data_IF_887079917725
#
_entry.id   IF_887079917725
#
_cell.length_a   1.000
_cell.length_b   1.000
_cell.length_c   1.000
_cell.angle_alpha   90.00
_cell.angle_beta   90.00
_cell.angle_gamma   90.00
#
_symmetry.space_group_name_H-M   'P 1'
#
loop_
_entity.id
_entity.type
_entity.pdbx_description
1 polymer ?
#
# COMPACT_ATOMS: atom_id res chain seq x y z
N UNK A 1 -21.63 2.52 3.91
CA UNK A 1 -20.85 3.80 3.39
C UNK A 1 -20.15 4.56 5.04
N UNK A 2 -20.40 5.38 5.68
CA UNK A 2 -19.49 5.88 6.35
C UNK A 2 -18.84 5.33 7.34
N UNK A 3 -18.84 3.23 7.68
CA UNK A 3 -17.71 3.18 8.20
C UNK A 3 -16.88 2.35 7.36
N UNK A 4 -16.14 2.82 6.09
CA UNK A 4 -15.32 2.28 5.03
C UNK A 4 -14.48 3.80 4.52
N UNK A 5 -15.33 4.56 4.75
CA UNK A 5 -14.69 6.03 4.37
C UNK A 5 -13.46 6.05 4.50
N UNK A 6 -12.98 6.01 5.65
CA UNK A 6 -11.50 6.05 5.78
C UNK A 6 -10.21 4.86 4.97
N UNK A 7 -10.87 3.89 4.54
CA UNK A 7 -10.34 3.02 3.82
C UNK A 7 -10.30 3.30 2.34
N UNK A 8 -11.70 3.80 2.04
CA UNK A 8 -11.37 4.38 0.57
C UNK A 8 -10.66 5.56 0.34
N UNK A 9 -10.67 6.91 1.03
CA UNK A 9 -9.56 7.41 1.15
C UNK A 9 -8.29 7.65 1.01
N UNK A 10 -8.04 6.18 1.64
CA UNK A 10 -6.56 5.90 1.90
C UNK A 10 -6.09 5.25 0.61
N UNK A 11 -7.20 4.32 0.09
CA UNK A 11 -6.80 3.60 -1.03
C UNK A 11 -6.88 4.79 -2.42
N UNK A 12 -7.82 5.91 -2.43
CA UNK A 12 -7.50 6.83 -3.55
C UNK A 12 -6.22 8.01 -3.23
N UNK A 13 -5.61 8.05 -2.40
CA UNK A 13 -4.54 8.65 -2.28
C UNK A 13 -2.93 7.87 -2.36
N UNK A 14 -3.17 6.82 -2.68
CA UNK A 14 -1.99 5.61 -2.85
C UNK A 14 -2.20 5.70 -4.47
N UNK A 15 -3.33 5.56 -4.94
CA UNK A 15 -3.94 5.95 -6.21
C UNK A 15 -3.44 7.43 -6.79
N UNK A 16 -3.78 8.06 -6.17
CA UNK A 16 -3.10 9.63 -6.61
C UNK A 16 -1.97 9.93 -6.75
N UNK A 17 -1.17 9.27 -5.95
CA UNK A 17 0.14 9.18 -5.50
C UNK A 17 1.09 9.14 -6.64
N UNK A 18 0.44 7.76 -7.43
CA UNK A 18 0.92 7.12 -8.59
C UNK A 18 0.63 7.71 -9.73
N UNK A 19 -0.98 8.33 -9.53
CA UNK A 19 -1.09 8.87 -10.76
C UNK A 19 0.01 10.26 -10.67
N UNK A 20 0.39 11.22 -9.87
CA UNK A 20 1.02 12.39 -9.73
C UNK A 20 2.73 11.62 -10.35
N UNK A 21 3.27 10.20 -9.62
CA UNK A 21 4.19 10.01 -10.26
C UNK A 21 4.49 10.28 -11.64
N UNK A 22 3.35 9.33 -12.25
CA UNK A 22 3.41 9.14 -14.32
C UNK A 22 3.04 10.98 -14.62
N UNK A 23 2.25 11.88 -14.24
CA UNK A 23 1.92 12.99 -15.03
C UNK A 23 2.91 14.11 -14.41
N UNK A 24 3.36 13.84 -12.96
CA UNK A 24 4.44 14.93 -13.18
C UNK A 24 6.16 14.46 -13.09
N UNK A 25 6.37 13.61 -13.59
CA UNK A 25 7.93 13.15 -14.04
C UNK A 25 8.52 13.75 -14.69
N UNK A 26 7.88 14.76 -15.66
CA UNK A 26 8.72 15.70 -16.14
C UNK A 26 9.14 17.22 -15.15
N UNK A 27 8.63 17.14 -14.18
CA UNK A 27 8.52 18.16 -13.49
C UNK A 27 9.34 18.83 -12.41
N UNK A 28 9.46 20.00 -11.66
CA UNK A 28 10.73 20.52 -10.84
C UNK A 28 10.07 19.03 -9.73
N UNK A 29 11.90 18.62 -9.69
CA UNK A 29 11.84 17.93 -8.57
C UNK A 29 10.86 18.27 -7.10
N UNK A 30 11.68 19.52 -6.67
CA UNK A 30 10.99 20.26 -5.13
C UNK A 30 8.95 20.41 -5.25
N UNK A 31 8.52 19.97 -6.66
CA UNK A 31 7.53 19.90 -6.49
C UNK A 31 7.01 18.82 -6.24
N UNK A 32 7.42 17.70 -6.98
CA UNK A 32 6.95 16.38 -6.65
C UNK A 32 6.87 15.69 -5.49
N UNK A 33 8.45 16.06 -5.01
CA UNK A 33 8.70 15.66 -3.64
C UNK A 33 7.77 15.93 -2.14
N UNK A 34 7.03 17.69 -3.06
CA UNK A 34 6.31 18.04 -1.71
C UNK A 34 5.31 17.55 -1.90
N UNK A 35 4.59 17.75 -3.04
CA UNK A 35 3.30 17.24 -3.26
C UNK A 35 2.85 15.65 -3.12
N UNK A 36 3.86 14.54 -3.62
CA UNK A 36 4.33 12.90 -3.29
C UNK A 36 3.72 12.91 -1.46
N UNK A 37 4.70 13.63 -0.87
CA UNK A 37 5.27 13.66 0.31
C UNK A 37 3.75 14.44 1.40
N UNK A 38 3.37 14.92 0.99
CA UNK A 38 1.44 15.46 1.57
C UNK A 38 1.10 14.44 1.06
N UNK A 39 0.63 14.43 0.23
CA UNK A 39 -0.72 12.98 0.07
C UNK A 39 -0.40 11.61 0.34
N UNK A 40 0.51 11.02 0.83
CA UNK A 40 1.24 10.20 1.30
C UNK A 40 1.30 10.50 2.92
N UNK A 41 1.10 11.36 3.61
CA UNK A 41 1.10 11.90 4.82
C UNK A 41 0.06 11.66 5.21
N UNK A 42 -0.86 12.48 4.36
CA UNK A 42 -2.39 12.34 4.50
C UNK A 42 -3.07 10.97 4.30
N UNK A 43 -2.35 9.94 3.14
CA UNK A 43 -2.77 8.49 3.42
C UNK A 43 -2.54 7.99 4.71
N UNK A 44 -1.35 7.80 5.25
CA UNK A 44 -1.51 7.37 6.27
C UNK A 44 -1.87 7.64 7.77
N UNK A 45 -2.67 8.80 7.94
CA UNK A 45 -3.18 9.33 9.14
C UNK A 45 -4.52 8.47 8.37
N UNK A 46 -5.19 8.74 7.68
CA UNK A 46 -6.49 7.25 7.04
C UNK A 46 -6.22 6.15 6.95
N UNK A 47 -5.01 5.42 6.97
CA UNK A 47 -4.87 4.12 7.31
C UNK A 47 -4.71 4.03 8.71
N UNK A 48 -4.09 4.95 9.48
CA UNK A 48 -4.34 5.15 10.85
C UNK A 48 -5.14 4.94 11.76
N UNK A 49 -6.49 5.65 10.98
CA UNK A 49 -7.84 5.60 11.40
C UNK A 49 -8.53 4.55 10.96
N UNK A 50 -7.99 3.64 9.99
CA UNK A 50 -8.87 2.75 9.72
C UNK A 50 -8.20 1.71 10.37
N UNK A 51 -6.85 1.48 10.97
CA UNK A 51 -6.35 0.42 11.97
C UNK A 51 -6.79 0.45 12.92
N UNK A 52 -7.29 1.41 13.35
CA UNK A 52 -7.97 1.98 15.03
C UNK A 52 -9.57 1.71 14.80
N UNK A 53 -9.86 1.77 13.99
CA UNK A 53 -11.40 1.52 13.76
C UNK A 53 -11.46 -0.15 13.60
N UNK A 54 -10.45 -0.97 13.70
CA UNK A 54 -10.78 -2.14 13.14
C UNK A 54 -9.23 -2.90 14.46
N UNK A 55 -9.40 -2.18 15.81
CA UNK A 55 -8.84 -2.85 16.94
C UNK A 55 -9.19 -3.85 17.29
N UNK A 56 -10.25 -4.52 17.15
CA UNK A 56 -11.04 -5.71 17.62
C UNK A 56 -10.92 -7.07 16.43
N UNK A 57 -10.12 -6.76 15.31
CA UNK A 57 -9.75 -7.74 14.25
C UNK A 57 -8.58 -7.70 13.87
N UNK A 58 -7.60 -8.00 15.01
CA UNK A 58 -5.94 -8.36 15.45
C UNK A 58 -5.43 -8.36 13.44
N UNK A 59 -5.98 -9.23 13.01
CA UNK A 59 -5.41 -9.38 11.24
C UNK A 59 -5.47 -7.76 10.66
N UNK A 60 -6.77 -7.19 10.51
CA UNK A 60 -6.90 -6.54 10.08
C UNK A 60 -6.12 -5.53 10.24
N UNK A 61 -6.09 -4.83 12.04
CA UNK A 61 -5.23 -3.87 12.58
C UNK A 61 -3.96 -3.68 12.14
N UNK A 62 -3.52 -5.11 12.24
CA UNK A 62 -1.72 -4.84 12.26
C UNK A 62 -1.52 -4.61 10.59
N UNK A 63 -2.34 -5.23 9.53
CA UNK A 63 -2.07 -4.81 8.31
C UNK A 63 -2.07 -3.41 7.74
N UNK A 64 -2.96 -2.61 7.88
CA UNK A 64 -3.62 -1.55 8.22
C UNK A 64 -2.40 -0.35 8.91
N UNK A 65 -2.14 -0.74 9.98
CA UNK A 65 -1.27 -0.14 11.23
C UNK A 65 0.52 -0.09 10.45
N UNK A 66 0.59 -1.46 9.66
CA UNK A 66 2.03 -1.63 9.15
C UNK A 66 2.33 -0.85 7.61
N UNK A 67 0.80 -0.56 7.20
CA UNK A 67 1.21 0.31 5.99
C UNK A 67 1.28 1.86 6.21
N UNK A 68 0.11 2.07 7.50
CA UNK A 68 0.12 3.85 8.41
C UNK A 68 1.74 3.97 8.45
N UNK A 69 2.20 2.88 9.05
CA UNK A 69 3.99 3.20 9.68
C UNK A 69 4.91 3.53 8.29
N UNK A 70 4.40 2.33 7.56
CA UNK A 70 5.14 2.28 6.22
C UNK A 70 5.67 3.94 5.26
N UNK A 71 4.55 4.31 5.39
CA UNK A 71 3.59 5.70 4.27
C UNK A 71 4.36 7.15 5.09
N UNK A 72 3.86 6.91 6.56
CA UNK A 72 4.65 8.47 7.48
C UNK A 72 6.03 7.67 7.52
N UNK A 73 6.77 6.70 7.41
CA UNK A 73 8.44 6.88 7.28
C UNK A 73 8.48 7.22 5.97
N UNK A 74 7.74 7.31 5.15
CA UNK A 74 8.64 7.15 3.67
C UNK A 74 8.25 8.39 3.66
N UNK A 75 6.76 8.92 4.06
CA UNK A 75 6.87 10.59 4.11
C UNK A 75 7.32 11.47 4.54
N UNK A 76 8.00 11.41 5.80
CA UNK A 76 9.20 11.80 6.35
C UNK A 76 9.99 11.74 5.59
N UNK A 77 10.71 10.45 5.23
CA UNK A 77 12.22 10.26 4.23
C UNK A 77 11.81 11.09 2.94
N UNK A 78 10.50 11.45 2.57
CA UNK A 78 10.89 12.35 1.06
C UNK A 78 10.79 13.43 1.60
N UNK A 79 9.89 14.22 2.75
CA UNK A 79 10.12 15.54 2.81
C UNK A 79 11.25 16.11 3.86
N UNK A 80 12.08 15.76 4.66
CA UNK A 80 12.73 15.75 5.05
C UNK A 80 13.98 15.42 4.26
N UNK A 81 14.45 14.74 3.89
CA UNK A 81 15.77 13.47 3.82
C UNK A 81 16.33 13.73 2.01
N UNK A 82 14.66 13.68 1.67
CA UNK A 82 15.13 13.76 -0.17
C UNK A 82 15.57 14.74 -1.23
N UNK A 83 16.64 14.89 -1.70
CA UNK A 83 17.16 16.10 -2.18
C UNK A 83 17.25 15.64 -3.50
N UNK A 84 17.21 14.82 -4.07
CA UNK A 84 17.40 14.26 -5.85
C UNK A 84 16.50 13.17 -6.06
N UNK A 85 16.47 12.99 -7.41
CA UNK A 85 15.47 12.08 -7.99
C UNK A 85 15.73 10.74 -8.05
N UNK A 86 16.97 10.39 -8.01
CA UNK A 86 18.09 9.49 -7.09
C UNK A 86 17.86 9.02 -5.70
N UNK A 87 17.44 9.81 -4.97
CA UNK A 87 17.43 9.54 -3.62
C UNK A 87 15.74 9.37 -3.55
N UNK A 88 15.24 9.93 -4.58
CA UNK A 88 13.16 9.63 -4.66
C UNK A 88 13.45 8.44 -4.77
N UNK A 89 13.84 7.77 -5.89
CA UNK A 89 13.80 6.48 -6.45
C UNK A 89 14.28 5.64 -5.17
N UNK A 90 15.14 5.36 -5.13
CA UNK A 90 15.95 4.93 -4.07
C UNK A 90 14.63 4.54 -2.60
N UNK A 91 14.51 5.83 -1.97
CA UNK A 91 13.42 5.58 -1.13
C UNK A 91 12.21 4.85 -1.41
N UNK A 92 11.65 4.82 -2.99
CA UNK A 92 10.57 4.51 -3.29
C UNK A 92 10.35 2.83 -3.48
N UNK A 93 11.75 2.76 -3.84
CA UNK A 93 11.84 1.03 -4.19
C UNK A 93 12.08 0.27 -2.82
N UNK A 94 12.83 1.00 -2.27
CA UNK A 94 12.76 0.17 -0.20
C UNK A 94 11.16 0.56 -0.52
N UNK A 95 10.41 1.49 -0.04
CA UNK A 95 8.81 1.36 0.47
C UNK A 95 8.20 -0.15 -0.30
N UNK A 96 8.68 -0.08 -1.96
CA UNK A 96 7.88 -1.26 -2.78
C UNK A 96 8.46 -2.58 -1.97
N UNK A 97 9.72 -2.74 -1.90
CA UNK A 97 10.31 -4.22 -1.36
C UNK A 97 9.58 -4.24 -0.13
N UNK A 98 9.90 -3.04 0.87
CA UNK A 98 8.83 -3.24 2.05
C UNK A 98 7.29 -4.11 2.05
N UNK A 99 6.61 -3.30 0.89
CA UNK A 99 5.55 -3.86 0.70
C UNK A 99 5.10 -5.27 0.77
N UNK A 100 5.59 -5.53 -0.46
CA UNK A 100 6.25 -7.03 -1.14
C UNK A 100 6.40 -7.82 -0.10
N UNK A 101 7.60 -7.78 1.34
CA UNK A 101 7.58 -8.41 2.13
C UNK A 101 6.40 -8.48 3.57
N UNK A 102 6.02 -7.16 3.65
CA UNK A 102 4.37 -7.49 4.67
C UNK A 102 3.59 -8.13 3.97
N UNK A 103 3.18 -7.89 2.74
CA UNK A 103 2.39 -8.74 2.89
C UNK A 103 2.61 -10.12 2.39
N UNK A 104 4.06 -10.70 2.35
CA UNK A 104 4.19 -12.11 2.43
C UNK A 104 4.12 -12.50 3.85
N UNK A 105 4.45 -11.72 4.81
CA UNK A 105 4.42 -11.71 6.36
C UNK A 105 3.02 -11.80 6.75
N UNK A 106 2.43 -11.25 5.81
CA UNK A 106 0.60 -10.79 6.45
C UNK A 106 0.03 -12.60 5.86
N UNK A 107 0.43 -13.07 4.62
CA UNK A 107 -0.08 -14.30 4.28
C UNK A 107 0.41 -15.22 5.42
N UNK A 108 1.95 -15.27 6.17
CA UNK A 108 2.38 -16.36 6.80
C UNK A 108 1.41 -16.37 8.13
N UNK A 109 1.14 -15.18 8.58
CA UNK A 109 0.43 -14.61 9.88
C UNK A 109 -1.15 -15.19 9.85
N UNK A 110 -1.49 -14.84 8.88
CA UNK A 110 -3.06 -15.37 8.30
C UNK A 110 -3.31 -17.27 8.29
N UNK A 111 -1.99 -17.83 7.43
CA UNK A 111 -2.09 -19.29 8.24
C UNK A 111 -1.66 -19.53 9.25
N UNK A 112 -0.70 -19.37 10.23
CA UNK A 112 -0.30 -19.42 11.70
C UNK A 112 -1.97 -19.10 12.71
N UNK A 113 -2.51 -18.17 12.12
CA UNK A 113 -4.05 -18.31 12.57
C UNK A 113 -5.11 -19.45 12.84
N UNK A 114 -4.95 -20.19 12.63
CA UNK A 114 -5.49 -21.82 12.27
C UNK A 114 -7.09 -21.26 12.24
N UNK A 115 -7.47 -20.19 11.54
CA UNK A 115 -8.73 -19.85 11.07
C UNK A 115 -9.45 -20.42 9.86
N UNK A 116 -10.51 -20.77 9.53
CA UNK A 116 -10.99 -20.66 7.80
C UNK A 116 -10.63 -19.29 6.94
N UNK A 117 -9.04 -19.50 6.43
CA UNK A 117 -8.57 -18.84 5.51
C UNK A 117 -9.56 -19.12 4.48
N UNK A 118 -9.89 -18.19 3.92
CA UNK A 118 -10.41 -17.86 2.37
C UNK A 118 -9.02 -17.74 1.40
N UNK A 119 -8.75 -19.18 0.77
CA UNK A 119 -7.57 -19.20 0.67
C UNK A 119 -7.19 -18.44 -1.10
N UNK A 120 -8.46 -17.66 -1.66
CA UNK A 120 -8.59 -16.71 -2.71
C UNK A 120 -7.38 -15.29 -2.10
N UNK A 121 -7.96 -14.69 -0.54
CA UNK A 121 -7.39 -14.06 -0.18
C UNK A 121 -5.72 -13.66 -0.16
N UNK A 122 -5.51 -15.26 0.29
CA UNK A 122 -3.86 -15.18 0.66
C UNK A 122 -3.53 -15.22 -1.03
N UNK A 123 -4.03 -16.38 -1.91
CA UNK A 123 -3.51 -16.02 -2.87
C UNK A 123 -3.45 -14.77 -3.74
N UNK A 124 -4.53 -13.98 -4.00
CA UNK A 124 -4.73 -12.06 -4.10
C UNK A 124 -3.06 -11.60 -3.90
N UNK A 125 -3.08 -11.25 -2.26
CA UNK A 125 -2.10 -10.66 -1.84
C UNK A 125 -0.39 -11.19 -2.09
N UNK A 126 -0.37 -12.59 -2.14
CA UNK A 126 0.81 -13.13 -2.96
C UNK A 126 1.10 -12.67 -4.14
N UNK A 127 0.15 -12.83 -5.06
CA UNK A 127 0.20 -12.27 -6.02
C UNK A 127 0.70 -10.63 -6.36
N UNK A 128 -0.08 -9.98 -5.39
CA UNK A 128 0.92 -8.34 -5.30
C UNK A 128 1.56 -8.09 -4.34
N UNK A 129 2.13 -9.09 -3.56
CA UNK A 129 3.79 -9.09 -3.11
C UNK A 129 3.97 -10.03 -4.03
N UNK A 130 4.20 -10.78 -5.19
CA UNK A 130 5.46 -10.84 -6.23
C UNK A 130 5.43 -9.89 -7.27
N UNK A 131 4.00 -9.55 -7.47
CA UNK A 131 3.70 -8.23 -8.59
C UNK A 131 4.83 -6.92 -7.77
N UNK A 132 4.32 -6.05 -6.99
CA UNK A 132 5.36 -5.44 -6.49
C UNK A 132 6.61 -5.25 -5.98
N UNK A 133 7.11 -6.82 -5.56
CA UNK A 133 8.16 -6.99 -5.49
C UNK A 133 8.96 -7.05 -7.06
N UNK A 134 8.79 -8.24 -7.77
CA UNK A 134 9.37 -7.98 -8.68
C UNK A 134 9.19 -6.78 -10.14
N UNK A 135 7.85 -6.38 -10.05
CA UNK A 135 8.04 -4.82 -10.54
C UNK A 135 8.94 -4.14 -10.04
N UNK A 136 9.17 -4.34 -8.78
CA UNK A 136 9.89 -2.79 -8.72
C UNK A 136 11.24 -3.39 -8.94
N UNK A 137 11.78 -4.42 -8.69
CA UNK A 137 12.92 -4.86 -9.34
C UNK A 137 13.35 -4.55 -10.62
N UNK A 138 12.71 -5.13 -11.47
CA UNK A 138 12.37 -4.75 -12.98
C UNK A 138 12.57 -3.60 -13.45
N UNK A 139 12.02 -2.72 -12.67
CA UNK A 139 11.47 -1.26 -12.69
C UNK A 139 13.14 -0.71 -12.64
N UNK A 140 13.57 -1.04 -11.28
CA UNK A 140 14.73 -0.26 -10.78
C UNK A 140 15.99 -0.61 -11.76
N UNK A 141 15.61 -2.21 -12.40
CA UNK A 141 16.66 -2.46 -13.18
C UNK A 141 16.89 -1.15 -14.42
N UNK A 142 15.88 -0.74 -15.07
CA UNK A 142 16.05 0.15 -16.31
C UNK A 142 16.82 1.72 -15.26
N UNK A 143 17.07 1.96 -14.56
CA UNK A 143 17.78 3.23 -13.78
C UNK A 143 18.41 3.56 -14.35
N UNK A 144 19.53 3.55 -15.13
CA UNK A 144 20.64 3.58 -15.60
C UNK A 144 19.99 4.02 -17.32
N UNK A 145 19.07 3.50 -17.81
CA UNK A 145 18.51 3.85 -18.92
C UNK A 145 17.92 4.66 -19.69
N UNK A 146 16.30 4.92 -18.49
CA UNK A 146 15.72 6.09 -18.53
C UNK A 146 14.65 6.17 -17.63
N UNK A 147 15.41 7.35 -16.99
CA UNK A 147 14.48 8.08 -15.91
C UNK A 147 12.81 7.98 -16.42
N UNK A 148 12.59 8.86 -17.14
CA UNK A 148 11.19 8.87 -17.32
C UNK A 148 10.55 6.77 -17.26
N UNK A 149 10.38 6.24 -17.12
CA UNK A 149 10.57 4.86 -16.98
C UNK A 149 9.93 4.36 -15.46
N UNK A 150 11.10 4.62 -15.30
CA UNK A 150 11.54 4.58 -13.76
C UNK A 150 9.85 5.14 -12.76
N UNK A 151 9.56 6.25 -12.93
CA UNK A 151 8.35 6.98 -12.49
C UNK A 151 7.44 6.72 -12.96
N UNK A 152 6.91 6.18 -14.07
CA UNK A 152 5.58 5.33 -14.51
C UNK A 152 5.79 3.89 -13.69
N UNK A 153 7.08 3.62 -13.89
CA UNK A 153 6.98 2.07 -13.46
C UNK A 153 6.46 2.40 -12.14
N UNK A 154 7.12 3.31 -11.18
CA UNK A 154 6.40 3.34 -9.61
C UNK A 154 5.02 3.83 -9.48
N UNK A 155 4.97 4.52 -10.49
CA UNK A 155 3.16 4.75 -10.82
C UNK A 155 2.55 3.74 -10.67
N UNK A 156 2.84 2.93 -11.65
CA UNK A 156 1.23 1.65 -11.62
C UNK A 156 1.96 0.66 -10.66
N UNK A 157 2.42 0.52 -10.02
CA UNK A 157 3.00 0.03 -8.25
C UNK A 157 2.18 0.90 -7.56
N UNK A 158 1.90 2.09 -7.69
CA UNK A 158 1.08 2.30 -6.44
C UNK A 158 -0.07 2.53 -6.82
N UNK A 159 -0.03 2.69 -8.25
CA UNK A 159 -2.05 2.76 -8.34
C UNK A 159 -2.62 1.00 -8.48
N UNK A 160 -1.68 -0.16 -8.26
CA UNK A 160 -2.55 -1.51 -7.95
C UNK A 160 -2.36 -1.99 -6.61
N UNK A 161 -1.23 -0.91 -5.99
CA UNK A 161 -1.48 -0.99 -4.16
C UNK A 161 -2.82 -0.41 -3.80
N UNK A 162 -3.07 0.71 -4.51
CA UNK A 162 -4.15 1.35 -4.25
C UNK A 162 -5.70 0.83 -4.39
N UNK A 163 -5.53 0.03 -5.80
CA UNK A 163 -6.81 -0.91 -6.01
C UNK A 163 -6.76 -2.20 -5.05
N UNK A 164 -6.01 -2.46 -4.90
CA UNK A 164 -5.95 -3.78 -4.01
C UNK A 164 -6.38 -3.36 -2.26
N UNK A 165 -5.98 -2.14 -2.07
CA UNK A 165 -6.55 -1.31 -0.84
C UNK A 165 -8.13 -1.54 -1.05
N UNK A 166 -8.59 -0.98 -2.13
CA UNK A 166 -9.99 -0.67 -1.98
C UNK A 166 -10.90 -1.90 -2.23
N UNK A 167 -10.54 -2.80 -3.35
CA UNK A 167 -10.79 -4.25 -3.21
C UNK A 167 -10.94 -5.08 -2.20
N UNK A 168 -10.56 -4.96 -1.28
CA UNK A 168 -10.04 -5.45 0.38
C UNK A 168 -11.53 -4.80 1.02
N UNK A 169 -12.13 -4.40 0.47
CA UNK A 169 -12.89 -4.14 1.44
C UNK A 169 -14.64 -5.40 1.28
N UNK A 170 -15.21 -5.59 -0.17
CA UNK A 170 -15.96 -6.67 0.33
C UNK A 170 -15.49 -7.85 0.73
N UNK A 171 -14.07 -7.89 0.89
CA UNK A 171 -13.40 -9.13 1.46
C UNK A 171 -13.54 -9.43 3.19
N UNK A 172 -13.93 -8.25 3.48
CA UNK A 172 -14.30 -7.75 4.98
C UNK A 172 -15.44 -7.99 5.80
N UNK A 173 -16.05 -7.96 4.66
CA UNK A 173 -17.85 -7.67 5.24
C UNK A 173 -18.38 -9.51 5.28
N UNK A 174 -17.78 -10.05 4.66
CA UNK A 174 -18.14 -11.53 3.98
C UNK A 174 -17.87 -12.26 5.28
N UNK A 175 -16.73 -12.00 6.08
CA UNK A 175 -16.17 -12.55 7.48
C UNK A 175 -16.55 -12.04 8.27
N UNK A 176 -17.31 -10.94 8.32
CA UNK A 176 -17.82 -10.70 9.57
C UNK A 176 -19.26 -11.24 9.45
N UNK A 177 -19.86 -11.36 8.44
CA UNK A 177 -21.35 -12.14 8.44
C UNK A 177 -20.82 -13.28 9.04
N UNK A 178 -20.47 -14.45 8.34
CA UNK A 178 -19.88 -15.76 8.91
C UNK A 178 -19.89 -15.53 10.42
N UNK A 179 -19.34 -14.76 10.99
CA UNK A 179 -19.27 -14.81 12.69
C UNK A 179 -20.53 -14.61 13.19
N UNK A 180 -21.54 -14.12 12.61
CA UNK A 180 -22.76 -13.82 12.85
C UNK A 180 -24.44 -14.62 13.08
N UNK A 181 -23.80 -15.38 11.59
CA UNK A 181 -24.65 -16.68 11.55
C UNK A 181 -24.76 -17.64 13.12
N UNK A 182 -25.69 -17.99 13.37
CA UNK A 182 -25.97 -18.71 14.67
C UNK A 182 -25.35 -20.10 13.95
N UNK A 183 -24.24 -20.79 14.27
CA UNK A 183 -24.01 -22.62 14.35
C UNK A 183 -25.63 -23.46 14.91
N UNK A 184 -26.32 -23.33 14.31
CA UNK A 184 -27.51 -24.47 13.87
C UNK A 184 -26.97 -25.41 14.26
N UNK A 185 -26.32 -26.02 15.65
CA UNK A 185 -26.38 -27.22 16.00
C UNK A 185 -27.43 -28.20 15.91
#
# INVERSE_FOLDING_TARGET
MKKHTPLFIYGFTIISAGLLMIFLRNSLFSSLKLILGIILTIGAVFAFVTALSRRKKLVQFAYHEMHAIAMISYSIAILFFCQTFETLNYYTTFLFIFYAFSEILFCNWLFNLGQNIIYKIVLVRILIALFTGIGTVVVTSYANTNQEMIYIGHGVIFIILGINILLYTPVMENIDDLKNTPISI
#
